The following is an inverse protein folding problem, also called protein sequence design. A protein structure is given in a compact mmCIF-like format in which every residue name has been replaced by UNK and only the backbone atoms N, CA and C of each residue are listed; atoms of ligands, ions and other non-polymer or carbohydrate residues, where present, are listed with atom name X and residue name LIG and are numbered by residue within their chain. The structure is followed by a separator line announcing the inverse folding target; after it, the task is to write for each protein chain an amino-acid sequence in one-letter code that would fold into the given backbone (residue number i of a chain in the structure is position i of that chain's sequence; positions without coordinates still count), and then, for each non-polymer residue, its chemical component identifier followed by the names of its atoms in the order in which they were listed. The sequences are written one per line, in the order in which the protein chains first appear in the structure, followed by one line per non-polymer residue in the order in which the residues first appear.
data_IF_502753097865
#
_entry.id   IF_502753097865
#
_cell.length_a   1.000
_cell.length_b   1.000
_cell.length_c   1.000
_cell.angle_alpha   90.00
_cell.angle_beta   90.00
_cell.angle_gamma   90.00
#
_symmetry.space_group_name_H-M   'P 1'
#
loop_
_entity.id
_entity.type
_entity.pdbx_description
1 polymer ?
#
# COMPACT_ATOMS: atom_id res chain seq x y z
N UNK A 1 12.26 4.11 47.08
CA UNK A 1 11.50 4.30 45.89
C UNK A 1 11.12 5.51 45.49
N UNK A 2 11.45 6.33 44.14
CA UNK A 2 11.16 7.40 43.93
C UNK A 2 9.81 7.07 43.31
N UNK A 3 8.74 7.53 43.72
CA UNK A 3 7.64 7.46 43.25
C UNK A 3 7.76 8.40 41.58
N UNK A 4 7.43 7.29 40.89
CA UNK A 4 7.35 8.01 39.48
C UNK A 4 6.24 8.99 39.60
N UNK A 5 6.24 10.42 39.07
CA UNK A 5 5.17 11.39 39.11
C UNK A 5 5.01 11.03 37.49
N UNK A 6 4.37 10.50 37.23
CA UNK A 6 3.53 9.88 35.78
C UNK A 6 2.47 11.21 35.43
N UNK A 7 1.85 11.24 36.16
CA UNK A 7 0.87 12.25 36.04
C UNK A 7 1.54 14.06 35.37
N UNK A 8 2.74 14.26 35.99
CA UNK A 8 3.41 15.40 35.60
C UNK A 8 3.95 14.92 34.20
N UNK A 9 4.30 13.79 34.10
CA UNK A 9 5.33 13.29 32.55
C UNK A 9 4.07 13.42 31.40
N UNK A 10 3.09 13.10 31.59
CA UNK A 10 1.87 12.74 30.22
C UNK A 10 1.53 14.06 30.91
N UNK A 11 1.34 14.87 31.43
CA UNK A 11 0.68 16.19 31.18
C UNK A 11 2.14 16.95 30.37
N UNK A 12 3.17 16.89 30.63
CA UNK A 12 4.49 17.74 29.72
C UNK A 12 4.28 16.58 28.50
N UNK A 13 4.24 15.35 28.05
CA UNK A 13 4.30 14.91 27.06
C UNK A 13 2.77 15.47 26.24
N UNK A 14 1.63 15.65 26.67
CA UNK A 14 0.69 16.52 26.30
C UNK A 14 1.12 17.88 25.88
N UNK A 15 0.96 18.52 26.53
CA UNK A 15 1.66 20.13 26.64
C UNK A 15 2.69 20.19 25.45
N UNK A 16 3.80 19.32 25.39
CA UNK A 16 4.91 19.01 24.50
C UNK A 16 4.28 19.23 23.02
N UNK A 17 3.59 17.65 22.80
CA UNK A 17 2.71 17.61 21.20
C UNK A 17 2.02 18.51 20.96
N UNK A 18 1.08 19.39 21.43
CA UNK A 18 0.77 20.97 21.46
C UNK A 18 1.24 21.59 20.98
N UNK A 19 2.60 22.04 21.29
CA UNK A 19 3.36 22.98 21.41
C UNK A 19 3.98 22.76 20.07
N UNK A 20 4.54 21.84 20.20
CA UNK A 20 5.03 21.40 18.42
C UNK A 20 4.06 21.47 17.52
N UNK A 21 2.57 20.60 17.71
CA UNK A 21 1.98 21.34 16.55
C UNK A 21 1.63 22.22 16.14
N UNK A 22 1.94 23.32 17.38
CA UNK A 22 1.61 25.14 17.17
C UNK A 22 2.63 25.48 16.60
N UNK A 23 3.87 24.88 16.62
CA UNK A 23 5.20 25.30 15.79
C UNK A 23 5.20 24.90 14.84
N UNK A 24 4.25 24.22 13.70
CA UNK A 24 4.39 23.37 12.79
C UNK A 24 5.14 22.45 12.24
N UNK A 25 5.13 21.17 13.71
CA UNK A 25 6.00 20.30 13.63
C UNK A 25 5.63 19.62 12.31
N UNK A 26 6.36 19.45 11.26
CA UNK A 26 5.94 18.48 10.11
C UNK A 26 6.70 16.93 10.46
N UNK A 27 5.21 16.64 11.18
CA UNK A 27 4.75 15.40 11.29
C UNK A 27 4.89 14.29 9.94
N UNK A 28 5.91 13.76 9.79
CA UNK A 28 6.53 12.51 7.97
C UNK A 28 4.62 12.03 7.71
N UNK A 29 3.79 13.13 7.17
CA UNK A 29 3.00 12.20 6.67
C UNK A 29 1.89 11.86 7.82
N UNK A 30 1.47 11.93 8.51
CA UNK A 30 0.25 10.92 9.70
C UNK A 30 -1.15 11.83 9.60
N UNK A 31 -1.79 11.19 8.77
CA UNK A 31 -3.47 11.17 8.46
C UNK A 31 -4.03 11.04 10.29
N UNK A 32 -3.82 12.03 10.53
CA UNK A 32 -4.51 12.23 12.19
C UNK A 32 -6.27 11.93 12.39
N UNK A 33 -6.59 11.73 13.53
CA UNK A 33 -7.70 11.50 13.44
C UNK A 33 -9.14 12.84 13.31
N UNK A 34 -8.32 14.07 13.83
CA UNK A 34 -8.71 15.87 12.74
C UNK A 34 -9.07 15.19 11.70
N UNK A 35 -8.06 15.02 10.82
CA UNK A 35 -8.12 15.21 9.15
C UNK A 35 -9.29 14.19 8.52
N UNK A 36 -8.88 12.80 9.38
CA UNK A 36 -10.22 12.01 9.02
C UNK A 36 -12.10 12.16 9.78
N UNK A 37 -11.78 13.20 10.73
CA UNK A 37 -13.11 13.50 11.26
C UNK A 37 -13.52 14.57 9.73
N UNK A 38 -12.89 15.29 9.46
CA UNK A 38 -12.85 16.69 8.63
C UNK A 38 -13.32 15.89 7.55
N UNK A 39 -12.70 14.96 6.61
CA UNK A 39 -13.23 14.29 5.63
C UNK A 39 -14.19 13.55 5.55
N UNK A 40 -14.26 12.89 6.89
CA UNK A 40 -15.82 12.06 7.00
C UNK A 40 -16.92 13.13 7.26
N UNK A 41 -16.74 14.44 7.33
CA UNK A 41 -17.99 15.40 7.77
C UNK A 41 -17.99 15.75 6.50
N UNK A 42 -17.22 16.09 5.60
CA UNK A 42 -17.09 16.23 4.19
C UNK A 42 -17.70 15.28 2.70
N UNK A 43 -17.96 14.40 3.42
CA UNK A 43 -18.40 12.99 2.45
C UNK A 43 -19.28 12.55 3.47
N UNK A 44 -20.31 13.41 3.88
CA UNK A 44 -21.49 13.04 4.64
C UNK A 44 -22.20 12.11 4.93
N UNK A 45 -21.00 11.34 6.10
CA UNK A 45 -21.48 10.19 6.66
C UNK A 45 -22.42 10.34 7.54
N UNK A 46 -23.01 11.30 8.05
CA UNK A 46 -24.24 11.04 8.52
C UNK A 46 -25.85 10.80 8.01
N UNK A 47 -25.71 10.44 6.69
CA UNK A 47 -26.18 9.99 5.72
C UNK A 47 -26.56 9.00 5.07
N UNK A 48 -25.28 8.10 5.31
CA UNK A 48 -25.11 6.71 5.01
C UNK A 48 -26.07 5.41 6.06
N UNK A 49 -25.90 4.31 5.08
CA UNK A 49 -26.64 3.26 6.07
C UNK A 49 -24.97 3.26 7.89
N UNK A 50 -25.83 3.08 8.74
CA UNK A 50 -24.37 2.68 9.60
C UNK A 50 -23.63 1.71 9.96
N UNK A 51 -25.07 0.37 9.07
CA UNK A 51 -24.11 -0.66 9.30
C UNK A 51 -22.99 -0.96 7.86
N UNK A 52 -23.71 -0.63 6.44
CA UNK A 52 -22.67 -0.44 5.26
C UNK A 52 -21.36 0.58 5.90
N UNK A 53 -21.74 1.63 6.91
CA UNK A 53 -20.71 2.22 6.75
C UNK A 53 -19.45 1.64 8.17
N UNK A 54 -19.79 1.00 8.76
CA UNK A 54 -19.03 0.33 9.35
C UNK A 54 -18.43 -0.96 9.08
N UNK A 55 -19.14 -1.61 7.89
CA UNK A 55 -18.73 -2.46 6.93
C UNK A 55 -17.09 -2.21 6.48
N UNK A 56 -17.63 -0.99 5.36
CA UNK A 56 -16.87 0.00 4.89
C UNK A 56 -15.34 0.63 5.67
N UNK A 57 -15.82 1.00 7.00
CA UNK A 57 -14.82 1.17 7.90
C UNK A 57 -13.51 -0.20 8.43
N UNK A 58 -14.16 -0.93 8.31
CA UNK A 58 -13.27 -2.00 8.61
C UNK A 58 -12.45 -2.46 7.17
N UNK A 59 -13.57 -2.78 6.54
CA UNK A 59 -12.71 -3.28 5.08
C UNK A 59 -11.28 -1.61 5.11
N UNK A 60 -11.73 -0.18 4.97
CA UNK A 60 -10.55 0.44 4.80
C UNK A 60 -9.44 0.42 5.64
N UNK A 61 -9.30 -0.37 6.88
CA UNK A 61 -7.90 -0.57 7.21
C UNK A 61 -7.34 -1.69 6.39
N UNK A 62 -8.13 -2.74 5.65
CA UNK A 62 -7.06 -3.86 5.05
C UNK A 62 -6.80 -3.66 3.59
N UNK A 63 -7.90 -2.52 3.25
CA UNK A 63 -7.20 -1.66 1.92
C UNK A 63 -5.89 -0.95 2.07
N UNK A 64 -5.93 -0.40 3.36
CA UNK A 64 -4.67 0.54 3.71
C UNK A 64 -3.54 -0.17 3.44
N UNK A 65 -3.98 -1.41 4.57
CA UNK A 65 -2.33 -2.95 4.32
C UNK A 65 -1.77 -3.17 2.97
N UNK A 66 -2.94 -3.80 1.99
CA UNK A 66 -2.75 -4.15 0.44
C UNK A 66 -2.01 -2.88 -0.46
N UNK A 67 -2.66 -1.63 0.13
CA UNK A 67 -2.14 -0.84 -0.95
C UNK A 67 -0.73 -0.32 -0.29
N UNK A 68 -0.35 -0.54 0.59
CA UNK A 68 1.08 -0.23 1.52
C UNK A 68 1.57 -1.72 0.58
N UNK A 69 1.42 -2.34 0.64
CA UNK A 69 2.12 -3.46 0.63
C UNK A 69 2.66 -3.54 -0.91
N UNK A 70 1.21 -3.20 -1.58
CA UNK A 70 1.75 -3.44 -3.06
C UNK A 70 2.35 -2.13 -3.53
N UNK A 71 2.44 -1.14 -3.07
CA UNK A 71 3.42 -0.24 -3.24
C UNK A 71 4.90 -0.43 -3.43
N UNK A 72 4.90 -1.19 -1.83
CA UNK A 72 6.43 -1.56 -1.46
C UNK A 72 6.83 -2.94 -2.39
N UNK A 73 6.35 -3.52 -3.07
CA UNK A 73 6.20 -4.27 -4.10
C UNK A 73 6.87 -3.40 -5.44
N UNK A 74 6.07 -2.65 -5.89
CA UNK A 74 6.26 -2.39 -6.75
C UNK A 74 7.91 -1.15 -6.64
N UNK A 75 8.22 -0.80 -5.26
CA UNK A 75 9.70 0.00 -5.12
C UNK A 75 10.65 -0.93 -5.05
N UNK A 76 10.60 -2.18 -4.28
CA UNK A 76 11.27 -3.36 -4.82
C UNK A 76 11.75 -3.68 -6.19
N UNK A 77 10.92 -4.26 -6.94
CA UNK A 77 10.78 -4.68 -7.88
C UNK A 77 11.67 -3.36 -9.29
N UNK A 78 11.07 -2.13 -9.04
CA UNK A 78 11.77 -1.18 -9.46
C UNK A 78 13.32 -0.76 -9.09
N UNK A 79 13.53 -0.98 -7.84
CA UNK A 79 15.36 -1.20 -7.37
C UNK A 79 15.74 -2.12 -7.74
N UNK A 80 15.36 -3.15 -7.58
CA UNK A 80 16.11 -4.24 -8.45
C UNK A 80 16.77 -4.19 -9.72
N UNK A 81 15.41 -4.25 -10.61
CA UNK A 81 15.55 -4.24 -11.77
C UNK A 81 16.44 -2.71 -12.39
N UNK A 82 16.40 -1.62 -11.91
CA UNK A 82 17.29 -1.14 -11.72
C UNK A 82 18.21 -1.19 -11.98
N UNK A 83 18.74 -1.60 -10.32
CA UNK A 83 19.95 -2.25 -10.44
C UNK A 83 20.94 -3.68 -11.20
N UNK A 84 20.24 -4.07 -11.69
CA UNK A 84 20.66 -5.07 -12.58
C UNK A 84 20.76 -4.48 -14.10
N UNK A 85 20.02 -3.89 -14.13
CA UNK A 85 19.82 -3.41 -15.59
C UNK A 85 20.10 -1.84 -16.26
N UNK A 86 19.68 -1.05 -15.06
CA UNK A 86 20.22 0.47 -15.37
C UNK A 86 18.76 1.42 -15.89
N UNK A 87 18.96 2.30 -16.62
CA UNK A 87 18.07 3.54 -16.86
C UNK A 87 16.92 2.41 -17.59
N UNK A 88 17.03 1.62 -18.63
CA UNK A 88 16.69 0.84 -19.71
C UNK A 88 15.98 -0.57 -18.86
N UNK A 89 15.91 -0.24 -17.46
CA UNK A 89 15.13 -1.94 -17.24
C UNK A 89 13.68 -2.09 -17.42
N UNK A 90 12.95 -0.82 -17.49
CA UNK A 90 11.45 -0.49 -17.93
C UNK A 90 11.89 -1.90 -19.50
N UNK A 91 13.23 -1.28 -20.40
CA UNK A 91 12.81 -2.38 -21.85
C UNK A 91 12.67 -4.09 -21.58
N UNK A 92 13.28 -4.61 -20.01
CA UNK A 92 12.95 -5.69 -19.70
C UNK A 92 12.04 -6.57 -19.37
N UNK A 93 11.14 -5.37 -18.85
CA UNK A 93 9.61 -5.92 -18.36
C UNK A 93 9.16 -6.53 -19.66
N UNK A 94 8.06 -7.98 -19.36
CA UNK A 94 7.36 -7.97 -20.26
C UNK A 94 6.25 -7.17 -21.58
N UNK A 95 6.40 -7.73 -23.06
CA UNK A 95 6.13 -6.42 -23.39
C UNK A 95 4.49 -6.53 -23.40
N UNK A 96 3.62 -7.40 -22.84
CA UNK A 96 2.28 -7.65 -22.10
C UNK A 96 2.14 -6.84 -21.25
N UNK A 97 2.93 -6.52 -20.34
CA UNK A 97 2.72 -5.53 -19.04
C UNK A 97 2.93 -4.25 -19.60
N UNK A 98 3.78 -3.95 -20.30
CA UNK A 98 4.30 -2.54 -20.77
C UNK A 98 3.44 -1.96 -22.04
N UNK A 99 3.03 -2.84 -22.62
CA UNK A 99 1.40 -2.36 -23.55
C UNK A 99 0.17 -2.16 -22.35
N UNK A 100 -0.26 -3.04 -21.61
CA UNK A 100 -0.99 -3.16 -20.61
C UNK A 100 -1.31 -1.47 -19.83
N UNK A 101 0.06 -1.75 -19.32
CA UNK A 101 0.46 -0.27 -18.48
C UNK A 101 0.28 0.83 -19.33
N UNK A 102 0.76 1.01 -20.15
CA UNK A 102 1.10 2.47 -21.49
C UNK A 102 -0.37 2.71 -21.45
N UNK A 103 -1.33 1.63 -22.00
CA UNK A 103 -2.80 2.00 -22.31
C UNK A 103 -3.56 2.03 -21.59
N UNK A 104 -3.50 1.75 -20.05
CA UNK A 104 -4.38 2.68 -18.61
C UNK A 104 -3.33 4.02 -18.36
N UNK A 105 -2.39 4.33 -18.86
CA UNK A 105 -1.78 5.45 -18.71
C UNK A 105 -2.16 6.59 -19.89
N UNK A 106 -2.60 6.55 -20.99
CA UNK A 106 -2.87 6.64 -21.96
C UNK A 106 -4.16 7.01 -21.90
N UNK A 107 -5.14 6.05 -21.04
CA UNK A 107 -7.02 6.30 -20.29
C UNK A 107 -6.76 7.48 -19.65
N UNK A 108 -5.88 7.17 -18.55
CA UNK A 108 -5.70 7.81 -17.35
C UNK A 108 -5.78 9.64 -18.13
N UNK A 109 -4.68 9.77 -18.87
CA UNK A 109 -4.25 10.99 -19.56
C UNK A 109 -5.44 11.78 -20.15
N UNK A 110 -6.34 11.00 -20.68
CA UNK A 110 -7.78 11.73 -21.39
C UNK A 110 -8.49 12.33 -20.73
N UNK A 111 -8.58 11.93 -19.15
CA UNK A 111 -9.37 12.45 -18.31
C UNK A 111 -8.46 14.01 -17.19
N UNK A 112 -8.12 14.91 -17.79
CA UNK A 112 -7.23 16.02 -17.52
C UNK A 112 -7.90 16.51 -16.09
N UNK A 113 -9.01 16.60 -15.96
CA UNK A 113 -10.29 16.85 -14.67
C UNK A 113 -9.95 15.95 -13.35
N UNK A 114 -9.50 14.61 -13.61
CA UNK A 114 -9.23 13.42 -12.54
C UNK A 114 -7.59 13.55 -12.69
N UNK A 115 -7.16 12.82 -11.42
CA UNK A 115 -5.71 12.84 -10.84
C UNK A 115 -5.48 11.20 -11.31
N UNK A 116 -4.17 11.17 -12.46
CA UNK A 116 -3.95 10.13 -12.88
C UNK A 116 -3.33 9.13 -11.95
N UNK A 117 -3.28 7.33 -11.72
CA UNK A 117 -2.58 6.34 -11.14
C UNK A 117 -1.40 6.83 -10.20
N UNK A 118 -0.34 7.50 -11.55
CA UNK A 118 1.18 7.94 -10.68
C UNK A 118 1.63 8.64 -12.25
N UNK A 119 3.36 8.96 -12.11
CA UNK A 119 3.68 9.44 -13.17
C UNK A 119 4.59 8.20 -13.89
N UNK A 120 4.72 7.10 -12.98
CA UNK A 120 5.64 5.94 -13.64
C UNK A 120 4.94 5.16 -14.47
N UNK A 121 5.13 3.85 -15.11
CA UNK A 121 4.54 3.13 -15.63
C UNK A 121 4.41 1.68 -14.48
N UNK A 122 5.30 1.86 -13.98
CA UNK A 122 5.26 0.55 -12.21
C UNK A 122 3.60 0.82 -11.70
N UNK A 123 3.65 2.41 -11.60
CA UNK A 123 2.43 2.73 -10.84
C UNK A 123 1.09 2.32 -11.38
N UNK A 124 0.80 1.64 -13.04
CA UNK A 124 -0.10 1.24 -13.26
C UNK A 124 -0.15 -0.34 -13.67
N UNK A 125 0.96 -1.32 -13.04
CA UNK A 125 0.94 -2.45 -12.56
C UNK A 125 0.38 -3.09 -11.09
N UNK A 126 -0.30 -4.14 -11.16
CA UNK A 126 -1.03 -4.77 -9.58
C UNK A 126 0.03 -6.30 -9.33
N UNK A 127 -0.75 -6.97 -8.53
CA UNK A 127 0.58 -7.95 -7.98
C UNK A 127 0.67 -8.95 -9.20
N UNK A 128 -0.90 -9.36 -10.29
CA UNK A 128 -0.23 -10.50 -11.62
C UNK A 128 0.95 -10.12 -11.81
N UNK A 129 1.06 -8.76 -12.33
CA UNK A 129 1.78 -7.86 -13.20
C UNK A 129 3.37 -7.69 -12.74
N UNK A 130 3.21 -7.73 -11.67
CA UNK A 130 4.67 -7.61 -10.56
C UNK A 130 5.08 -9.00 -10.62
N UNK A 131 4.11 -9.92 -10.07
CA UNK A 131 4.69 -11.37 -10.18
C UNK A 131 4.94 -11.71 -11.43
N UNK A 132 4.29 -11.66 -12.44
CA UNK A 132 5.10 -11.65 -14.28
C UNK A 132 6.34 -11.58 -14.61
N UNK A 133 6.39 -10.28 -14.12
CA UNK A 133 7.99 -9.30 -13.98
C UNK A 133 9.32 -10.17 -13.17
N UNK A 134 8.97 -10.61 -11.96
CA UNK A 134 9.85 -10.93 -10.87
C UNK A 134 9.87 -12.63 -11.86
N UNK A 135 8.88 -13.68 -12.08
CA UNK A 135 8.87 -14.88 -12.15
C UNK A 135 9.86 -14.76 -14.13
N UNK A 136 9.63 -13.67 -14.77
CA UNK A 136 10.10 -13.35 -16.37
C UNK A 136 11.68 -12.68 -15.76
N UNK A 137 12.22 -12.51 -14.78
CA UNK A 137 13.41 -11.94 -15.02
C UNK A 137 13.95 -12.04 -13.39
N UNK A 138 13.64 -13.73 -13.45
CA UNK A 138 14.07 -13.96 -11.86
C UNK A 138 15.39 -14.19 -11.33
N UNK A 139 16.42 -14.18 -12.27
CA UNK A 139 17.91 -13.86 -12.30
C UNK A 139 17.94 -12.61 -11.25
N UNK A 140 17.42 -11.75 -11.47
CA UNK A 140 17.00 -10.15 -10.61
C UNK A 140 17.01 -10.20 -8.89
N UNK A 141 15.96 -11.54 -9.13
CA UNK A 141 15.00 -11.42 -7.77
C UNK A 141 15.70 -12.44 -7.11
N UNK A 142 16.46 -13.47 -7.55
CA UNK A 142 16.84 -14.82 -6.82
C UNK A 142 17.30 -14.77 -5.51
N UNK A 143 18.20 -13.93 -5.49
CA UNK A 143 19.02 -13.65 -4.29
C UNK A 143 18.09 -13.02 -3.12
N UNK A 144 17.33 -12.27 -3.24
CA UNK A 144 16.38 -11.24 -3.19
C UNK A 144 14.88 -12.63 -2.33
N UNK A 145 14.58 -13.08 -2.78
CA UNK A 145 13.44 -13.76 -2.75
C UNK A 145 13.69 -14.99 -2.44
N UNK A 146 14.63 -15.69 -2.73
CA UNK A 146 15.16 -17.31 -2.48
C UNK A 146 13.99 -18.59 -2.97
N UNK A 147 13.20 -17.99 -3.37
CA UNK A 147 12.16 -19.32 -4.00
C UNK A 147 10.97 -18.73 -4.89
N UNK A 148 10.50 -18.96 -6.19
CA UNK A 148 10.20 -18.37 -7.54
C UNK A 148 8.72 -18.68 -6.95
N UNK A 149 8.62 -19.81 -6.36
CA UNK A 149 7.10 -20.65 -6.60
C UNK A 149 6.82 -19.69 -5.15
N UNK A 150 6.92 -19.78 -3.61
CA UNK A 150 7.13 -18.83 -3.22
C UNK A 150 6.12 -17.46 -3.23
N UNK A 151 7.22 -16.66 -3.88
CA UNK A 151 7.13 -15.52 -4.40
C UNK A 151 5.56 -15.33 -5.21
N UNK A 152 5.68 -16.25 -6.08
CA UNK A 152 4.78 -16.25 -6.85
C UNK A 152 3.38 -16.59 -6.41
N UNK A 153 3.32 -17.46 -5.24
CA UNK A 153 1.78 -17.82 -4.56
C UNK A 153 1.12 -17.07 -4.03
N UNK A 154 2.68 -16.07 -2.98
CA UNK A 154 2.45 -14.92 -1.92
C UNK A 154 1.75 -14.00 -2.80
N UNK A 155 2.06 -13.67 -3.92
CA UNK A 155 1.33 -12.51 -5.26
C UNK A 155 0.13 -13.01 -5.49
N UNK A 156 -0.78 -14.14 -5.87
CA UNK A 156 -1.54 -14.75 -6.26
C UNK A 156 -2.52 -14.94 -5.22
N UNK A 157 -1.97 -14.87 -3.82
CA UNK A 157 -2.80 -15.20 -2.83
C UNK A 157 -3.34 -13.73 -2.42
N UNK A 158 -2.51 -12.56 -2.00
CA UNK A 158 -2.98 -11.16 -1.67
C UNK A 158 -3.30 -10.76 -2.93
N UNK A 159 -3.38 -10.89 -4.35
CA UNK A 159 -4.05 -10.55 -5.24
C UNK A 159 -5.70 -11.13 -5.41
N UNK A 160 -6.32 -11.60 -4.55
CA UNK A 160 -7.49 -12.34 -4.79
C UNK A 160 -8.24 -11.43 -3.60
N UNK A 161 -7.41 -11.18 -2.36
CA UNK A 161 -8.04 -10.39 -1.50
C UNK A 161 -8.35 -8.82 -1.63
N UNK A 162 -7.05 -8.76 -2.53
CA UNK A 162 -6.93 -7.26 -3.20
C UNK A 162 -8.28 -6.95 -3.89
N UNK A 163 -8.99 -7.99 -4.92
CA UNK A 163 -9.70 -7.69 -5.74
C UNK A 163 -10.89 -7.66 -4.95
N UNK A 164 -10.89 -8.62 -3.73
CA UNK A 164 -12.63 -8.45 -3.18
C UNK A 164 -12.60 -6.83 -2.35
N UNK A 165 -11.53 -6.79 -2.17
CA UNK A 165 -12.04 -5.55 -0.82
C UNK A 165 -11.98 -4.10 -2.05
N UNK A 166 -11.10 -4.36 -3.42
CA UNK A 166 -11.21 -3.00 -4.36
C UNK A 166 -12.83 -2.95 -5.06
N UNK A 167 -13.36 -4.06 -5.37
CA UNK A 167 -14.27 -4.24 -5.80
C UNK A 167 -15.73 -4.25 -4.83
N UNK A 168 -15.35 -3.81 -3.68
CA UNK A 168 -16.66 -3.57 -2.06
C UNK A 168 -17.00 -4.53 -1.43
N UNK A 169 -16.48 -6.02 -1.79
CA UNK A 169 -16.55 -6.71 -1.21
C UNK A 169 -15.67 -7.02 0.41
N UNK A 170 -16.34 -7.60 1.23
CA UNK A 170 -15.42 -8.09 2.54
C UNK A 170 -15.01 -9.51 2.68
N UNK A 171 -13.99 -9.20 3.84
CA UNK A 171 -13.28 -10.19 4.04
C UNK A 171 -13.28 -10.84 5.34
N UNK A 172 -13.66 -12.58 5.34
CA UNK A 172 -13.92 -13.56 6.62
C UNK A 172 -12.22 -12.78 7.52
N UNK A 173 -12.37 -12.98 8.66
CA UNK A 173 -11.70 -12.47 9.37
C UNK A 173 -10.41 -13.46 9.03
N UNK A 174 -10.31 -15.15 8.58
CA UNK A 174 -9.54 -15.89 8.28
C UNK A 174 -8.55 -15.19 7.25
N UNK A 175 -9.09 -14.84 6.19
CA UNK A 175 -8.55 -13.94 5.48
C UNK A 175 -7.97 -12.66 5.52
N UNK A 176 -8.19 -12.00 6.32
CA UNK A 176 -7.86 -10.74 6.87
C UNK A 176 -6.55 -11.66 7.45
N UNK A 177 -6.16 -12.28 8.03
CA UNK A 177 -5.24 -13.14 8.74
C UNK A 177 -3.91 -13.39 7.96
N UNK A 178 -4.81 -13.78 6.80
CA UNK A 178 -3.89 -15.00 5.92
C UNK A 178 -3.41 -13.43 5.27
N UNK A 179 -3.70 -12.64 4.71
CA UNK A 179 -3.34 -11.10 4.02
C UNK A 179 -1.86 -11.10 5.09
N UNK A 180 -2.19 -10.54 6.46
CA UNK A 180 -1.01 -10.08 7.29
C UNK A 180 0.29 -11.36 7.89
N UNK A 181 -0.51 -12.32 7.39
CA UNK A 181 0.67 -13.72 7.50
C UNK A 181 1.76 -13.53 6.12
N UNK A 182 1.10 -13.08 4.83
CA UNK A 182 1.84 -12.99 3.75
C UNK A 182 2.66 -11.82 3.47
N UNK A 183 2.07 -10.81 3.99
CA UNK A 183 2.90 -9.64 4.21
C UNK A 183 3.95 -9.87 5.28
N UNK A 184 4.12 -10.16 6.60
CA UNK A 184 5.17 -10.42 7.67
C UNK A 184 6.30 -11.32 6.84
N UNK A 185 5.87 -12.36 6.43
CA UNK A 185 6.54 -13.21 5.81
C UNK A 185 7.36 -12.36 4.49
N UNK A 186 6.63 -11.67 3.48
CA UNK A 186 7.38 -11.39 2.41
C UNK A 186 8.47 -10.29 2.98
N UNK A 187 8.02 -9.53 3.93
CA UNK A 187 8.95 -8.26 4.72
C UNK A 187 10.42 -8.72 5.15
N UNK A 188 9.88 -9.79 5.74
CA UNK A 188 11.19 -10.85 6.51
C UNK A 188 11.90 -11.27 5.51
N UNK A 189 11.60 -12.10 4.21
CA UNK A 189 12.13 -12.58 2.95
C UNK A 189 13.13 -11.74 2.08
N UNK A 190 12.62 -10.19 1.60
CA UNK A 190 12.54 -9.13 1.09
C UNK A 190 12.85 -7.84 1.68
N UNK A 191 12.74 -7.47 2.63
CA UNK A 191 12.79 -6.51 3.48
C UNK A 191 14.55 -6.49 4.57
#
# INVERSE_FOLDING_TARGET
MKDLDLYSFVYRAVLTEEALDRSGRRRKNHFGTEEARATQKSLSYEFLDSDLLAEAQRMSVVYAAIHAFENAVRQMVTKAMAEANGETWWEKVPERIRKTSKTRMEEDAKFRWHGARGATEINYCDFSDLSSIIVTNWAVFDDLLGNMEWAKATLNTLEKSRNIVMHGGSLAKEDVERIGMNIRDWIRQAG
#
